data_IF_383695006941
#
_entry.id   IF_383695006941
#
_cell.length_a   1.000
_cell.length_b   1.000
_cell.length_c   1.000
_cell.angle_alpha   90.00
_cell.angle_beta   90.00
_cell.angle_gamma   90.00
#
_symmetry.space_group_name_H-M   'P 1'
#
loop_
_entity.id
_entity.type
_entity.pdbx_description
1 polymer ?
#
# COMPACT_ATOMS: atom_id res chain seq x y z
N UNK A 1 -0.24 10.60 7.00
CA UNK A 1 -0.82 8.98 7.12
C UNK A 1 1.25 8.74 8.63
N UNK A 2 0.26 8.27 9.52
CA UNK A 2 1.39 7.65 10.55
C UNK A 2 1.33 6.24 10.67
N UNK A 3 2.40 5.78 10.71
CA UNK A 3 2.49 4.33 10.87
C UNK A 3 3.46 3.94 12.22
N UNK A 4 2.56 3.16 12.61
CA UNK A 4 3.80 2.53 13.87
C UNK A 4 3.74 0.98 13.39
N UNK A 5 4.92 0.82 14.05
CA UNK A 5 5.53 -0.62 13.43
C UNK A 5 5.86 -1.52 14.78
N UNK A 6 4.88 -2.94 14.94
CA UNK A 6 5.19 -4.12 15.95
C UNK A 6 5.44 -4.58 15.00
N UNK A 7 5.50 -5.76 16.41
CA UNK A 7 5.89 -7.46 15.92
C UNK A 7 7.50 -7.35 15.85
N UNK A 8 8.34 -8.00 15.30
CA UNK A 8 9.73 -8.48 15.22
C UNK A 8 10.38 -7.83 14.17
N UNK A 9 10.29 -7.15 13.17
CA UNK A 9 11.09 -6.44 12.04
C UNK A 9 12.71 -6.83 12.30
N UNK A 10 13.13 -7.33 10.94
CA UNK A 10 14.50 -7.22 10.98
C UNK A 10 14.74 -5.52 10.47
N UNK A 11 15.83 -5.49 10.62
CA UNK A 11 16.63 -3.82 10.54
C UNK A 11 16.26 -3.36 8.88
N UNK A 12 16.53 -4.54 7.86
CA UNK A 12 16.41 -4.54 6.74
C UNK A 12 15.07 -3.94 6.39
N UNK A 13 14.03 -4.76 7.28
CA UNK A 13 12.45 -4.36 6.85
C UNK A 13 12.57 -3.01 7.18
N UNK A 14 12.89 -2.42 8.23
CA UNK A 14 12.85 -1.19 8.72
C UNK A 14 13.42 -0.18 7.71
N UNK A 15 14.39 -0.27 6.99
CA UNK A 15 15.21 0.22 5.90
C UNK A 15 14.22 0.52 4.87
N UNK A 16 13.41 -1.07 4.65
CA UNK A 16 12.12 -1.16 3.44
C UNK A 16 11.32 0.29 3.56
N UNK A 17 10.35 -0.05 4.92
CA UNK A 17 9.42 0.64 5.17
C UNK A 17 10.24 2.55 4.76
N UNK A 18 11.07 2.86 5.91
CA UNK A 18 11.50 4.19 5.23
C UNK A 18 11.81 4.86 4.67
N UNK A 19 12.42 3.90 3.12
CA UNK A 19 12.66 3.89 1.78
C UNK A 19 11.16 4.17 1.16
N UNK A 20 10.13 3.28 1.21
CA UNK A 20 9.01 3.15 0.37
C UNK A 20 7.75 4.36 1.60
N UNK A 21 8.06 4.85 2.58
CA UNK A 21 7.66 6.06 3.11
C UNK A 21 7.97 7.63 2.34
N UNK A 22 9.91 7.29 2.11
CA UNK A 22 10.11 8.21 1.58
C UNK A 22 9.62 8.57 -0.27
N UNK A 23 9.74 7.00 -1.22
CA UNK A 23 9.37 7.75 -2.16
C UNK A 23 7.63 8.06 -2.69
N UNK A 24 7.14 7.47 -1.34
CA UNK A 24 5.48 7.45 -1.34
C UNK A 24 5.42 8.82 -1.38
N UNK A 25 6.22 9.83 -0.10
CA UNK A 25 6.39 11.34 0.13
C UNK A 25 6.52 12.36 -1.35
N UNK A 26 7.52 11.78 -2.20
CA UNK A 26 8.29 12.50 -3.31
C UNK A 26 7.15 11.99 -4.65
N UNK A 27 5.90 11.02 -4.48
CA UNK A 27 4.53 11.31 -5.15
C UNK A 27 3.76 12.12 -4.66
N UNK A 28 3.62 11.55 -3.64
CA UNK A 28 2.01 12.42 -3.13
C UNK A 28 2.35 13.90 -2.37
N UNK A 29 1.67 14.87 -3.07
CA UNK A 29 1.72 15.87 -2.63
C UNK A 29 0.89 16.53 -1.36
N UNK A 30 -0.23 15.57 -0.96
CA UNK A 30 -1.34 16.50 -0.86
C UNK A 30 -1.24 15.67 1.06
N UNK A 31 -0.54 14.49 0.96
CA UNK A 31 -0.78 14.37 2.47
C UNK A 31 1.30 13.91 2.96
N UNK A 32 1.39 14.03 3.81
CA UNK A 32 2.80 13.22 4.81
C UNK A 32 2.52 11.96 5.18
N UNK A 33 3.49 10.94 4.66
CA UNK A 33 3.23 9.89 5.63
C UNK A 33 4.99 9.61 6.28
N UNK A 34 5.05 9.29 7.65
CA UNK A 34 5.82 9.28 8.51
C UNK A 34 5.93 8.08 9.52
N UNK A 35 7.16 7.32 9.79
CA UNK A 35 7.00 6.40 11.23
C UNK A 35 6.87 7.46 12.10
N UNK A 36 5.94 6.56 13.42
CA UNK A 36 5.69 7.11 14.64
C UNK A 36 5.45 5.91 15.80
N UNK A 37 6.05 6.49 16.64
CA UNK A 37 6.33 5.51 18.04
C UNK A 37 4.54 6.13 18.98
N UNK A 38 4.19 6.51 18.13
CA UNK A 38 2.54 6.96 19.06
C UNK A 38 1.27 7.98 18.52
N UNK A 39 0.40 7.90 18.18
CA UNK A 39 -0.69 8.26 17.83
C UNK A 39 -1.36 8.28 16.56
N UNK A 40 -0.56 6.94 15.93
CA UNK A 40 -0.69 6.32 14.43
C UNK A 40 -2.16 6.21 13.76
N UNK A 41 -2.31 6.20 12.67
CA UNK A 41 -3.50 5.89 12.18
C UNK A 41 -3.26 4.48 10.82
N UNK A 42 -2.11 4.15 10.85
CA UNK A 42 -1.43 2.75 10.36
C UNK A 42 -0.97 1.80 11.54
N UNK A 43 -1.12 0.87 11.56
CA UNK A 43 -0.18 -0.41 12.51
C UNK A 43 0.43 -1.43 11.02
N UNK A 44 1.38 -1.23 11.46
CA UNK A 44 2.25 -2.26 10.67
C UNK A 44 2.97 -3.61 11.58
N UNK A 45 2.72 -4.25 11.30
CA UNK A 45 3.10 -5.97 12.61
C UNK A 45 4.02 -6.68 11.39
N UNK A 46 4.94 -6.97 11.51
CA UNK A 46 5.76 -7.92 11.39
C UNK A 46 5.85 -9.35 12.40
N UNK A 47 4.88 -10.22 11.69
CA UNK A 47 4.55 -11.59 12.47
C UNK A 47 4.35 -12.70 11.48
N UNK A 48 4.56 -14.15 12.60
CA UNK A 48 3.91 -14.81 11.75
C UNK A 48 2.87 -15.18 11.28
N UNK A 49 2.68 -15.41 9.48
CA UNK A 49 1.68 -15.49 9.09
C UNK A 49 0.66 -16.10 9.58
N UNK A 50 0.65 -17.14 10.25
CA UNK A 50 -0.48 -17.83 11.38
C UNK A 50 -1.28 -17.27 12.26
N UNK A 51 -0.24 -15.91 12.67
CA UNK A 51 -0.60 -14.86 13.68
C UNK A 51 -1.72 -13.75 12.90
N UNK A 52 -1.59 -13.11 11.38
CA UNK A 52 -2.67 -12.56 11.00
C UNK A 52 -3.84 -12.22 11.27
N UNK A 53 -4.46 -13.30 11.79
CA UNK A 53 -5.74 -13.31 12.27
C UNK A 53 -5.89 -12.47 13.54
N UNK A 54 -4.84 -12.67 14.65
CA UNK A 54 -4.89 -11.69 15.51
C UNK A 54 -4.76 -9.81 15.61
N UNK A 55 -4.64 -9.82 14.29
CA UNK A 55 -4.78 -8.18 13.69
C UNK A 55 -5.73 -7.91 13.04
N UNK A 56 -5.95 -8.71 11.84
CA UNK A 56 -7.12 -8.71 10.66
C UNK A 56 -7.99 -9.87 10.72
N UNK A 57 -8.76 -9.77 10.86
CA UNK A 57 -9.90 -10.56 11.42
C UNK A 57 -10.46 -10.94 9.51
N UNK A 58 -10.67 -12.65 9.54
CA UNK A 58 -10.98 -12.98 8.44
C UNK A 58 -9.44 -13.07 7.93
N UNK A 59 -8.42 -12.61 7.81
CA UNK A 59 -7.21 -13.33 7.27
C UNK A 59 -7.13 -14.16 6.65
N UNK A 60 -6.46 -15.01 5.39
CA UNK A 60 -6.71 -16.28 5.07
C UNK A 60 -5.28 -16.91 5.22
N UNK A 61 -5.30 -18.12 5.94
CA UNK A 61 -4.12 -18.81 5.93
C UNK A 61 -3.33 -19.05 4.66
N UNK A 62 -1.92 -19.06 4.60
CA UNK A 62 -0.95 -18.91 3.60
C UNK A 62 -1.06 -17.64 2.82
N UNK A 63 -1.38 -16.19 2.95
CA UNK A 63 -0.88 -15.67 2.83
C UNK A 63 0.25 -15.20 3.11
N UNK A 64 1.32 -14.14 2.56
CA UNK A 64 2.16 -13.45 2.89
C UNK A 64 2.34 -12.20 3.37
N UNK A 65 1.15 -11.62 3.03
CA UNK A 65 0.95 -10.51 3.93
C UNK A 65 -0.60 -10.13 3.53
N UNK A 66 -1.18 -8.53 4.32
CA UNK A 66 -2.32 -8.54 4.31
C UNK A 66 -2.32 -6.74 4.38
N UNK A 67 -2.84 -5.96 3.96
CA UNK A 67 -4.11 -5.10 4.76
C UNK A 67 -5.22 -5.08 4.83
N UNK A 68 -5.70 -4.13 5.60
CA UNK A 68 -7.20 -3.70 6.19
C UNK A 68 -6.91 -2.19 6.34
N UNK A 69 -7.75 -1.27 5.26
CA UNK A 69 -8.20 0.16 5.56
C UNK A 69 -9.70 0.01 6.37
N UNK A 70 -9.83 1.07 7.07
CA UNK A 70 -11.16 1.17 7.61
C UNK A 70 -11.70 3.16 7.32
N UNK A 71 -12.57 3.02 6.87
CA UNK A 71 -13.61 4.51 5.92
C UNK A 71 -14.02 4.62 7.21
N UNK A 72 -14.15 6.00 7.89
CA UNK A 72 -15.53 6.91 8.33
C UNK A 72 -16.46 7.58 7.61
N UNK A 73 -16.90 8.76 7.67
CA UNK A 73 -17.96 9.27 6.71
C UNK A 73 -17.30 9.81 5.09
N UNK A 74 -17.96 9.36 4.64
CA UNK A 74 -18.21 10.35 3.05
C UNK A 74 -16.58 9.34 2.92
N UNK A 75 -16.28 7.97 2.77
CA UNK A 75 -15.52 7.61 2.33
C UNK A 75 -13.89 7.46 2.50
N UNK A 76 -13.44 8.69 3.49
CA UNK A 76 -12.19 9.16 4.13
C UNK A 76 -11.16 7.74 4.48
N UNK A 77 -10.21 7.49 3.96
CA UNK A 77 -9.57 6.28 5.20
C UNK A 77 -9.23 6.66 6.61
N UNK A 78 -9.69 6.41 7.37
CA UNK A 78 -9.81 6.75 8.65
C UNK A 78 -7.76 6.14 9.51
N UNK A 79 -8.02 4.62 9.65
CA UNK A 79 -7.38 3.86 9.86
C UNK A 79 -6.97 2.61 9.22
N UNK A 80 -5.34 2.11 8.96
CA UNK A 80 -5.28 1.15 8.57
C UNK A 80 -4.54 0.15 9.45
N UNK A 81 -4.65 -1.58 9.31
CA UNK A 81 -3.90 -2.02 9.42
C UNK A 81 -3.13 -3.17 8.54
N UNK A 82 -1.75 -3.11 8.31
CA UNK A 82 -0.82 -3.81 7.61
C UNK A 82 -0.30 -5.13 8.70
N UNK A 83 -0.32 -6.32 7.76
CA UNK A 83 0.56 -7.45 8.14
C UNK A 83 1.67 -8.09 7.40
N UNK A 84 3.09 -8.03 7.79
CA UNK A 84 3.78 -8.87 7.02
C UNK A 84 4.73 -10.10 7.51
N UNK A 85 4.49 -10.89 6.53
CA UNK A 85 4.94 -12.47 7.15
C UNK A 85 6.49 -12.22 7.49
N UNK A 86 6.70 -13.25 8.88
CA UNK A 86 8.29 -12.73 9.13
C UNK A 86 8.37 -14.78 8.85
N UNK A 87 7.61 -15.64 8.86
CA UNK A 87 8.25 -16.91 9.14
C UNK A 87 8.12 -17.76 7.57
N UNK A 88 9.27 -18.17 7.22
CA UNK A 88 9.74 -18.60 5.62
C UNK A 88 9.45 -17.98 4.47
N UNK A 89 9.46 -16.51 4.61
CA UNK A 89 10.04 -15.29 3.33
C UNK A 89 11.02 -15.12 3.91
N UNK A 90 11.97 -14.69 2.59
CA UNK A 90 12.89 -14.16 2.51
C UNK A 90 13.16 -12.33 2.32
N UNK A 91 14.32 -11.74 2.39
CA UNK A 91 13.93 -10.23 2.22
C UNK A 91 13.13 -9.75 1.27
N UNK A 92 13.56 -10.61 0.02
CA UNK A 92 13.35 -9.76 -0.68
C UNK A 92 11.25 -10.02 -0.94
N UNK A 93 11.13 -10.93 -0.96
CA UNK A 93 9.31 -11.40 -0.62
C UNK A 93 8.35 -10.40 0.66
N UNK A 94 9.54 -9.71 1.48
CA UNK A 94 8.92 -8.70 2.65
C UNK A 94 9.60 -7.51 1.94
N UNK A 95 10.41 -7.18 1.22
CA UNK A 95 10.22 -5.59 0.79
C UNK A 95 9.44 -5.68 -0.51
N UNK A 96 9.39 -6.42 -1.39
CA UNK A 96 7.85 -6.62 -2.08
C UNK A 96 6.39 -6.22 -1.23
N UNK A 97 5.99 -7.07 -0.44
CA UNK A 97 5.18 -6.63 0.31
C UNK A 97 5.03 -5.80 1.21
N UNK A 98 5.89 -5.17 1.88
CA UNK A 98 6.08 -3.50 2.45
C UNK A 98 5.26 -2.73 1.76
N UNK A 99 6.49 -2.85 0.26
CA UNK A 99 5.90 -1.32 -0.45
C UNK A 99 4.34 -1.98 -1.40
N UNK A 100 3.62 -2.87 -1.83
CA UNK A 100 2.78 -3.45 -2.06
C UNK A 100 1.08 -2.71 -0.97
N UNK A 101 2.05 -3.48 -0.30
CA UNK A 101 0.25 -3.34 0.86
C UNK A 101 0.26 -1.78 1.46
N UNK A 102 1.64 -1.35 2.10
CA UNK A 102 1.80 0.50 2.21
C UNK A 102 0.77 0.93 1.22
N UNK A 103 1.26 0.45 -0.11
CA UNK A 103 0.58 1.45 -0.81
C UNK A 103 -1.28 0.99 -0.83
N UNK A 104 -1.31 -0.25 -1.21
CA UNK A 104 -3.29 -0.58 -0.99
C UNK A 104 -3.59 -0.38 -0.11
N UNK A 105 -3.05 -0.20 1.02
CA UNK A 105 -3.56 0.68 2.51
C UNK A 105 -3.86 1.80 2.83
N UNK A 106 -3.33 2.91 1.50
CA UNK A 106 -3.66 4.15 0.92
C UNK A 106 -5.34 4.20 0.18
N UNK A 107 -5.69 3.29 -0.55
CA UNK A 107 -7.05 2.94 -0.91
C UNK A 107 -6.81 2.37 -2.51
N UNK A 108 -5.55 1.76 -2.94
CA UNK A 108 -5.31 1.28 -3.92
C UNK A 108 -5.26 -0.36 -4.01
N UNK A 109 -6.37 -0.76 -3.13
CA UNK A 109 -6.67 -2.23 -2.64
C UNK A 109 -6.95 -3.76 -3.83
N UNK A 110 -6.44 -3.11 -4.93
CA UNK A 110 -7.08 -4.28 -6.23
C UNK A 110 -5.38 -4.09 -7.00
N UNK A 111 -5.79 -5.89 -7.14
CA UNK A 111 -4.24 -6.53 -7.84
C UNK A 111 -4.92 -6.56 -9.26
N UNK A 112 -4.16 -6.19 -10.42
CA UNK A 112 -4.22 -6.73 -12.10
C UNK A 112 -3.34 -7.52 -12.67
N UNK A 113 -3.46 -8.46 -13.16
CA UNK A 113 -2.46 -9.61 -13.96
C UNK A 113 -1.94 -8.83 -15.21
N UNK A 114 -2.06 -7.20 -15.96
CA UNK A 114 -1.94 -6.99 -17.02
C UNK A 114 -0.33 -6.21 -16.89
N UNK A 115 0.13 -6.02 -15.87
CA UNK A 115 1.27 -4.49 -15.96
C UNK A 115 2.18 -5.64 -15.25
N UNK A 116 3.55 -6.68 -15.61
CA UNK A 116 4.73 -7.17 -14.67
C UNK A 116 5.15 -6.53 -14.37
N UNK A 117 5.35 -5.38 -14.15
CA UNK A 117 6.37 -4.44 -13.55
C UNK A 117 5.63 -3.83 -12.98
N UNK A 118 4.10 -3.66 -12.24
CA UNK A 118 3.52 -3.14 -11.65
C UNK A 118 3.62 -3.74 -10.21
N UNK A 119 3.90 -2.66 -8.86
CA UNK A 119 3.81 -3.46 -7.66
C UNK A 119 1.92 -3.84 -7.02
N UNK A 120 1.32 -3.91 -8.19
CA UNK A 120 -0.21 -4.48 -7.89
C UNK A 120 -0.51 -5.49 -8.86
N UNK A 121 0.71 -6.32 -9.16
CA UNK A 121 0.73 -7.35 -10.30
C UNK A 121 0.63 -8.67 -9.26
N UNK A 122 -0.33 -9.15 -9.65
CA UNK A 122 -1.21 -10.97 -9.42
C UNK A 122 -1.21 -11.57 -10.56
N UNK A 123 -0.56 -12.66 -10.90
CA UNK A 123 -0.59 -13.80 -11.50
C UNK A 123 -0.05 -15.47 -10.83
N UNK A 124 -0.20 -16.20 -11.63
CA UNK A 124 0.35 -17.28 -10.99
C UNK A 124 1.54 -17.47 -11.49
N UNK A 125 2.33 -17.66 -10.61
CA UNK A 125 4.30 -17.69 -10.57
C UNK A 125 4.85 -16.19 -10.34
N UNK A 126 3.94 -15.58 -9.52
CA UNK A 126 4.32 -13.99 -9.42
C UNK A 126 5.84 -13.75 -9.88
N UNK A 127 6.37 -12.57 -9.92
CA UNK A 127 7.35 -11.94 -10.14
C UNK A 127 7.12 -10.96 -8.76
N UNK A 128 8.51 -10.94 -8.36
CA UNK A 128 8.33 -9.78 -7.07
C UNK A 128 8.90 -8.21 -7.50
N UNK A 129 8.34 -7.58 -6.82
CA UNK A 129 8.63 -6.14 -7.94
C UNK A 129 8.82 -5.00 -6.71
N UNK A 130 10.02 -4.74 -6.76
CA UNK A 130 10.99 -4.08 -5.56
C UNK A 130 10.89 -2.49 -5.82
N UNK A 131 10.54 -2.10 -6.99
CA UNK A 131 10.16 -0.51 -7.40
C UNK A 131 8.87 -0.22 -7.41
N UNK A 132 8.74 0.86 -7.74
CA UNK A 132 7.48 1.32 -8.50
C UNK A 132 7.22 1.33 -9.76
N UNK A 133 6.42 1.15 -10.52
CA UNK A 133 6.10 1.38 -12.11
C UNK A 133 6.14 2.64 -12.59
N UNK A 134 6.87 3.20 -13.46
CA UNK A 134 5.84 4.55 -13.96
C UNK A 134 4.37 4.86 -13.82
N UNK A 135 3.52 3.32 -14.23
CA UNK A 135 2.37 3.33 -14.35
C UNK A 135 2.17 3.64 -12.99
N UNK A 136 2.42 2.97 -11.70
CA UNK A 136 2.14 2.90 -10.56
C UNK A 136 2.23 4.20 -10.11
N UNK A 137 3.32 5.01 -10.08
CA UNK A 137 3.47 6.16 -9.99
C UNK A 137 2.27 7.47 -10.26
N UNK A 138 1.95 6.86 -11.38
CA UNK A 138 0.98 8.18 -12.18
C UNK A 138 -0.42 7.67 -11.43
N UNK A 139 -0.68 6.24 -11.41
CA UNK A 139 -2.42 6.09 -10.82
C UNK A 139 -2.39 6.77 -8.47
N UNK A 140 -1.12 6.23 -8.29
CA UNK A 140 -0.86 7.41 -7.09
C UNK A 140 -0.91 8.11 -6.90
N UNK A 141 -0.31 9.77 -7.88
CA UNK A 141 -0.38 10.82 -7.90
C UNK A 141 -1.78 11.19 -8.26
N UNK A 142 -2.70 10.22 -9.24
CA UNK A 142 -3.78 10.65 -9.25
C UNK A 142 -4.53 10.30 -8.39
N UNK A 143 -4.87 9.55 -7.75
CA UNK A 143 -5.40 9.30 -6.21
C UNK A 143 -5.26 10.45 -5.60
N UNK A 144 -4.47 10.86 -5.39
CA UNK A 144 -4.24 11.54 -3.97
C UNK A 144 -3.96 13.53 -5.11
N UNK A 145 -4.74 13.80 -6.32
CA UNK A 145 -4.58 15.07 -6.66
C UNK A 145 -5.34 15.79 -5.64
N UNK A 146 -5.10 17.16 -5.94
CA UNK A 146 -6.04 18.15 -4.43
C UNK A 146 -7.45 18.28 -5.44
N UNK A 147 -7.63 17.83 -7.06
CA UNK A 147 -8.79 17.98 -7.73
C UNK A 147 -9.80 17.20 -7.78
N UNK A 148 -9.06 15.63 -7.07
CA UNK A 148 -9.86 14.63 -6.81
C UNK A 148 -10.32 14.58 -5.27
N UNK A 149 -11.71 14.25 -5.31
CA UNK A 149 -12.45 14.03 -3.63
C UNK A 149 -12.57 13.15 -3.77
N UNK A 150 -13.12 12.70 -2.65
CA UNK A 150 -13.63 11.94 -1.79
C UNK A 150 -15.18 11.68 -2.10
N UNK A 151 -15.34 9.89 -2.82
CA UNK A 151 -16.59 9.91 -3.39
C UNK A 151 -16.55 9.90 -4.37
N UNK A 152 -15.72 10.30 -5.54
CA UNK A 152 -15.90 10.79 -6.51
C UNK A 152 -15.78 9.16 -7.60
N UNK A 153 -16.56 9.00 -8.77
CA UNK A 153 -17.04 8.03 -9.23
C UNK A 153 -15.61 7.80 -10.99
N UNK A 154 -15.66 6.94 -11.65
CA UNK A 154 -14.95 7.08 -12.36
C UNK A 154 -15.10 7.67 -13.46
N UNK A 155 -16.37 8.36 -13.97
CA UNK A 155 -16.72 9.55 -14.85
C UNK A 155 -16.36 10.67 -14.40
N UNK A 156 -16.75 10.93 -13.15
CA UNK A 156 -16.35 11.96 -12.02
C UNK A 156 -14.69 12.31 -12.50
N UNK A 157 -14.04 11.40 -11.99
CA UNK A 157 -12.17 11.75 -12.25
C UNK A 157 -11.97 11.85 -13.57
N UNK A 158 -12.64 10.88 -14.49
CA UNK A 158 -11.89 11.21 -15.72
C UNK A 158 -12.36 12.44 -16.37
N UNK A 159 -13.21 12.96 -16.00
CA UNK A 159 -13.79 14.81 -16.69
C UNK A 159 -12.23 15.33 -15.69
N UNK A 160 -12.23 15.21 -14.38
CA UNK A 160 -10.62 15.68 -13.96
C UNK A 160 -9.68 15.61 -14.87
N UNK A 161 -9.26 14.85 -15.40
CA UNK A 161 -7.49 14.23 -15.57
C UNK A 161 -7.84 14.02 -17.35
N UNK A 162 -9.14 14.54 -17.87
CA UNK A 162 -8.99 14.55 -19.58
C UNK A 162 -8.30 15.12 -19.95
N UNK A 163 -7.69 16.22 -19.73
CA UNK A 163 -6.45 17.20 -20.50
C UNK A 163 -5.39 16.63 -20.38
N UNK A 164 -4.93 15.36 -19.75
CA UNK A 164 -3.97 14.91 -19.98
C UNK A 164 -3.91 12.97 -20.13
N UNK A 165 -5.18 12.97 -20.51
CA UNK A 165 -5.53 11.90 -21.36
C UNK A 165 -4.71 11.93 -23.22
N UNK A 166 -3.67 11.74 -23.10
CA UNK A 166 -3.11 11.41 -24.60
C UNK A 166 -3.57 10.54 -25.13
N UNK A 167 -4.56 10.69 -26.51
CA UNK A 167 -4.98 9.26 -27.44
C UNK A 167 -3.25 8.92 -27.92
N UNK A 168 -3.48 7.83 -27.82
CA UNK A 168 -2.39 6.99 -28.44
C UNK A 168 -2.42 6.44 -29.98
#
# INVERSE_FOLDING_TARGET
MRIKIGGNPTQEDLETVDEVVSELNDIISTIELSVVEENENINMYFVPQGDFREYISGAVLGNWAYFRYYTKDRWEIDKAIITIGTFGSNQEDRDHHIREELTQALGMGKDSPKYKDSIFYESEGQSLNLDYSPLDKKVIEILYRKDIALGMDEEEVLKVISDRIVEE
#
